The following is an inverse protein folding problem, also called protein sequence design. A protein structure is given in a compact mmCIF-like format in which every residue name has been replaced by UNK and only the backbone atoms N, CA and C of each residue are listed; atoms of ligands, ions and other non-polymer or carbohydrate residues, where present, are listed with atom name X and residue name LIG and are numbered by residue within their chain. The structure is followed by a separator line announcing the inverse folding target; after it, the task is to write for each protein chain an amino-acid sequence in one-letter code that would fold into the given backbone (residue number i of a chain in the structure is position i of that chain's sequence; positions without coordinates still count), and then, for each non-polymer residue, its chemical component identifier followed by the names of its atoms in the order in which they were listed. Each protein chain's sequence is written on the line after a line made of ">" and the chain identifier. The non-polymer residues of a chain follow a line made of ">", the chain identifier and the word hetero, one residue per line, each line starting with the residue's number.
data_IF_226203276650
#
_entry.id   IF_226203276650
#
_cell.length_a   1.000
_cell.length_b   1.000
_cell.length_c   1.000
_cell.angle_alpha   90.00
_cell.angle_beta   90.00
_cell.angle_gamma   90.00
#
_symmetry.space_group_name_H-M   'P 1'
#
loop_
_entity.id
_entity.type
_entity.pdbx_description
1 polymer ?
#
# COMPACT_ATOMS: atom_id res chain seq x y z
N UNK A 1 38.62 -9.75 -3.06
CA UNK A 1 37.56 -10.03 -1.79
C UNK A 1 36.71 -8.66 -1.55
N UNK A 2 37.18 -7.75 -1.78
CA UNK A 2 36.59 -6.33 -1.17
C UNK A 2 35.79 -6.49 -2.39
N UNK A 3 36.06 -6.04 -3.36
CA UNK A 3 35.05 -5.50 -4.80
C UNK A 3 34.07 -6.67 -5.04
N UNK A 4 33.98 -7.91 -4.36
CA UNK A 4 32.24 -8.96 -5.07
C UNK A 4 31.67 -8.58 -3.62
N UNK A 5 32.35 -8.16 -2.59
CA UNK A 5 31.30 -7.75 -1.19
C UNK A 5 30.55 -6.51 -1.84
N UNK A 6 31.08 -5.48 -2.54
CA UNK A 6 30.74 -4.17 -2.73
C UNK A 6 29.82 -4.62 -4.19
N UNK A 7 29.83 -5.06 -5.26
CA UNK A 7 29.21 -5.47 -6.50
C UNK A 7 27.59 -6.08 -6.08
N UNK A 8 28.01 -7.22 -4.90
CA UNK A 8 26.53 -7.74 -4.98
C UNK A 8 25.78 -6.76 -3.74
N UNK A 9 26.11 -6.21 -3.17
CA UNK A 9 25.23 -5.51 -1.56
C UNK A 9 24.74 -4.30 -2.82
N UNK A 10 24.99 -3.80 -3.80
CA UNK A 10 24.52 -2.72 -4.82
C UNK A 10 23.57 -3.34 -5.71
N UNK A 11 23.67 -4.09 -6.35
CA UNK A 11 22.37 -4.64 -6.94
C UNK A 11 21.23 -5.30 -6.05
N UNK A 12 21.65 -5.96 -4.92
CA UNK A 12 20.56 -6.45 -3.92
C UNK A 12 19.69 -4.66 -3.41
N UNK A 13 20.18 -3.60 -3.18
CA UNK A 13 19.61 -2.19 -3.22
C UNK A 13 18.80 -1.89 -4.29
N UNK A 14 19.54 -2.04 -5.60
CA UNK A 14 19.00 -1.54 -6.70
C UNK A 14 17.98 -2.26 -7.05
N UNK A 15 18.16 -3.76 -6.98
CA UNK A 15 16.36 -5.06 -7.32
C UNK A 15 15.68 -4.65 -6.58
N UNK A 16 16.06 -4.62 -4.79
CA UNK A 16 15.09 -4.14 -3.96
C UNK A 16 14.35 -2.76 -3.92
N UNK A 17 14.98 -1.93 -3.95
CA UNK A 17 14.29 -0.51 -4.63
C UNK A 17 12.99 -0.57 -5.91
N UNK A 18 13.56 -1.22 -6.86
CA UNK A 18 12.99 -1.38 -7.84
C UNK A 18 11.47 -2.35 -7.96
N UNK A 19 11.84 -3.37 -6.94
CA UNK A 19 10.82 -4.28 -6.97
C UNK A 19 10.16 -4.03 -5.72
N UNK A 20 10.06 -2.64 -4.82
CA UNK A 20 9.70 -2.18 -3.82
C UNK A 20 8.43 -1.01 -4.58
N UNK A 21 9.13 -0.02 -5.73
CA UNK A 21 8.38 0.77 -6.62
C UNK A 21 7.56 0.28 -7.04
N UNK A 22 7.61 -0.68 -8.10
CA UNK A 22 6.95 -1.71 -8.45
C UNK A 22 5.83 -2.43 -7.87
N UNK A 23 5.73 -3.15 -6.72
CA UNK A 23 5.02 -3.64 -5.35
C UNK A 23 4.19 -2.36 -5.32
N UNK A 24 4.69 -1.42 -4.52
CA UNK A 24 3.96 -0.14 -4.24
C UNK A 24 2.63 0.68 -5.38
N UNK A 25 3.06 0.34 -6.56
CA UNK A 25 2.29 1.19 -7.36
C UNK A 25 1.52 0.08 -8.21
N UNK A 26 0.75 -0.95 -7.24
CA UNK A 26 0.17 -1.95 -7.65
C UNK A 26 -1.68 -1.65 -7.47
N UNK A 27 -2.24 -2.10 -8.86
CA UNK A 27 -3.53 -1.33 -9.00
C UNK A 27 -4.41 -1.44 -7.35
N UNK A 28 -4.06 -2.03 -6.28
CA UNK A 28 -4.66 -2.55 -5.24
C UNK A 28 -4.34 -1.14 -3.97
N UNK A 29 -2.87 -1.30 -4.15
CA UNK A 29 -2.62 0.08 -3.24
C UNK A 29 -2.58 1.02 -3.93
N UNK A 30 -2.80 1.74 -5.42
CA UNK A 30 -3.03 3.02 -5.85
C UNK A 30 -5.45 3.27 -5.41
N UNK A 31 -5.63 2.23 -5.57
CA UNK A 31 -7.48 2.22 -4.49
C UNK A 31 -7.59 2.38 -3.27
N UNK A 32 -6.40 1.03 -3.03
CA UNK A 32 -6.54 1.81 -1.31
C UNK A 32 -6.37 3.91 -1.04
N UNK A 33 -5.03 4.01 -1.35
CA UNK A 33 -4.57 5.09 -1.30
C UNK A 33 -5.10 6.29 -1.46
N UNK A 34 -5.77 6.31 -2.98
CA UNK A 34 -6.93 6.78 -3.80
C UNK A 34 -8.29 7.35 -3.29
N UNK A 35 -8.69 6.28 -2.42
CA UNK A 35 -9.88 5.69 -1.47
C UNK A 35 -9.61 6.87 -0.05
N UNK A 36 -8.04 6.49 0.22
CA UNK A 36 -7.79 7.19 1.81
C UNK A 36 -7.25 8.40 1.81
N UNK A 37 -7.16 8.72 0.68
CA UNK A 37 -6.49 10.15 0.28
C UNK A 37 -7.66 11.38 -0.20
N UNK A 38 -8.86 10.56 -0.55
CA UNK A 38 -10.11 11.30 -1.20
C UNK A 38 -10.42 12.67 -0.66
N UNK A 39 -10.72 12.78 0.68
CA UNK A 39 -10.87 14.28 1.01
C UNK A 39 -9.94 15.13 1.53
N UNK A 40 -8.54 14.68 1.47
CA UNK A 40 -7.41 15.30 1.63
C UNK A 40 -6.93 16.79 0.63
N UNK A 41 -6.79 17.66 1.41
CA UNK A 41 -6.74 18.77 0.78
C UNK A 41 -5.22 19.29 1.04
N UNK A 42 -4.39 18.35 2.06
CA UNK A 42 -2.91 19.40 2.69
C UNK A 42 -2.48 18.20 1.66
N UNK A 43 -0.97 19.10 1.34
CA UNK A 43 0.41 18.33 0.63
C UNK A 43 0.86 17.54 1.77
N UNK A 44 0.89 18.38 3.17
CA UNK A 44 1.61 18.06 4.37
C UNK A 44 0.88 16.73 4.72
N UNK A 45 -0.33 16.94 4.82
CA UNK A 45 -0.81 15.42 5.09
C UNK A 45 -0.88 14.44 4.31
N UNK A 46 -1.21 14.85 2.87
CA UNK A 46 -0.90 13.52 2.21
C UNK A 46 0.38 12.90 2.24
N UNK A 47 1.42 13.64 2.52
CA UNK A 47 2.87 12.91 2.53
C UNK A 47 2.76 11.97 4.02
N UNK A 48 1.99 13.05 4.43
CA UNK A 48 2.26 12.13 6.32
C UNK A 48 1.44 10.62 6.10
N UNK A 49 0.20 11.04 5.65
CA UNK A 49 -0.25 10.20 5.81
C UNK A 49 -0.22 8.66 4.39
N UNK A 50 0.78 9.12 3.41
CA UNK A 50 1.38 8.21 2.28
C UNK A 50 2.22 7.40 3.33
N UNK A 51 3.23 8.22 4.24
CA UNK A 51 4.53 7.60 4.84
C UNK A 51 4.26 6.75 5.78
N UNK A 52 3.44 7.17 6.50
CA UNK A 52 3.05 6.30 7.89
C UNK A 52 2.40 5.00 6.77
N UNK A 53 1.56 4.79 5.86
CA UNK A 53 0.64 3.79 4.91
C UNK A 53 1.76 3.42 4.23
N UNK A 54 2.83 3.39 3.70
CA UNK A 54 3.94 2.70 3.07
C UNK A 54 4.76 2.17 4.59
N UNK A 55 5.21 2.70 5.49
CA UNK A 55 5.98 2.19 6.38
C UNK A 55 5.59 1.59 6.90
N UNK A 56 4.24 1.03 7.40
CA UNK A 56 3.58 0.28 8.05
C UNK A 56 3.51 -1.25 7.04
N UNK A 57 3.14 -0.85 6.05
CA UNK A 57 3.27 -1.91 5.02
C UNK A 57 5.02 -2.71 5.04
N UNK A 58 5.88 -1.71 4.48
CA UNK A 58 6.69 -1.92 4.54
C UNK A 58 7.40 -2.66 5.59
N UNK A 59 7.03 -2.59 6.70
CA UNK A 59 7.74 -3.08 8.47
C UNK A 59 6.80 -4.65 7.98
N UNK A 60 5.28 -4.81 7.64
CA UNK A 60 4.61 -6.26 7.95
C UNK A 60 5.96 -7.12 6.83
N UNK A 61 5.83 -6.98 5.40
CA UNK A 61 6.44 -7.50 5.03
C UNK A 61 7.54 -7.76 5.38
N UNK A 62 8.50 -6.60 5.16
CA UNK A 62 9.94 -6.74 6.38
C UNK A 62 9.93 -7.70 6.99
N UNK A 63 8.73 -8.15 8.13
CA UNK A 63 9.02 -8.94 9.14
C UNK A 63 8.53 -10.41 8.40
N UNK A 64 7.71 -10.37 7.47
CA UNK A 64 7.37 -11.77 6.92
C UNK A 64 8.40 -12.07 6.05
N UNK A 65 9.17 -11.84 5.10
CA UNK A 65 10.39 -11.57 4.49
C UNK A 65 11.91 -12.02 5.18
N UNK A 66 11.82 -11.56 6.24
CA UNK A 66 13.20 -12.12 7.26
C UNK A 66 12.76 -13.28 8.33
N UNK A 67 11.15 -13.39 8.27
CA UNK A 67 11.01 -14.23 9.32
C UNK A 67 10.80 -15.24 8.70
N UNK A 68 10.62 -15.75 7.39
CA UNK A 68 10.54 -16.83 6.95
C UNK A 68 11.69 -17.45 6.79
N UNK A 69 12.87 -16.23 6.08
CA UNK A 69 14.20 -16.49 5.95
C UNK A 69 14.90 -17.07 6.83
N UNK A 70 14.94 -16.39 8.56
CA UNK A 70 15.42 -16.82 9.69
C UNK A 70 14.78 -18.47 9.82
N UNK A 71 13.59 -18.96 9.23
CA UNK A 71 12.85 -20.03 9.84
C UNK A 71 13.00 -21.21 8.77
N UNK A 72 13.76 -20.79 7.65
CA UNK A 72 13.88 -21.34 6.01
C UNK A 72 12.10 -21.66 6.34
N UNK A 73 11.14 -21.22 6.68
CA UNK A 73 9.70 -21.41 6.15
C UNK A 73 9.36 -21.11 5.27
N UNK A 74 8.52 -21.93 4.18
CA UNK A 74 7.49 -21.62 2.73
C UNK A 74 6.34 -20.71 3.65
N UNK A 75 5.64 -20.20 2.85
CA UNK A 75 4.37 -19.77 3.00
C UNK A 75 3.36 -20.39 2.73
N UNK A 76 2.42 -20.94 3.66
CA UNK A 76 1.72 -21.81 3.11
C UNK A 76 0.57 -21.04 2.19
N UNK A 77 0.45 -21.71 0.77
CA UNK A 77 -0.31 -21.66 -0.26
C UNK A 77 -1.86 -21.03 0.86
N UNK A 78 -2.69 -22.01 1.29
CA UNK A 78 -3.85 -21.50 1.89
C UNK A 78 -3.43 -20.10 3.10
N UNK A 79 -2.31 -19.82 3.53
CA UNK A 79 -2.17 -18.37 3.93
C UNK A 79 -2.32 -17.16 3.31
N UNK A 80 -1.11 -17.64 2.03
CA UNK A 80 -1.82 -16.59 0.64
C UNK A 80 -2.81 -16.54 0.17
N UNK A 81 -3.88 -17.31 0.10
CA UNK A 81 -5.48 -17.14 -0.75
C UNK A 81 -5.95 -16.63 1.01
N UNK A 82 -5.52 -17.42 1.94
CA UNK A 82 -6.68 -16.37 2.95
C UNK A 82 -6.41 -14.72 3.02
N UNK A 83 -5.13 -14.46 2.66
CA UNK A 83 -4.52 -12.92 2.97
C UNK A 83 -5.13 -12.04 1.25
N UNK A 84 -5.17 -13.01 0.35
CA UNK A 84 -5.80 -11.96 -0.64
C UNK A 84 -7.20 -12.02 -0.79
N UNK A 85 -7.77 -12.53 0.31
CA UNK A 85 -9.06 -12.51 0.25
C UNK A 85 -9.30 -11.66 1.60
N UNK A 86 -8.54 -11.33 2.59
CA UNK A 86 -8.53 -10.27 3.32
C UNK A 86 -8.17 -9.06 2.59
N UNK A 87 -7.35 -8.87 1.93
CA UNK A 87 -7.24 -7.62 0.98
C UNK A 87 -8.43 -7.19 0.25
N UNK A 88 -8.74 -8.18 -0.58
CA UNK A 88 -10.59 -7.73 -1.32
C UNK A 88 -11.12 -7.12 -0.41
N UNK A 89 -11.37 -7.73 0.95
CA UNK A 89 -12.15 -7.38 2.00
C UNK A 89 -12.21 -5.72 2.22
N UNK A 90 -10.55 -5.75 2.38
CA UNK A 90 -10.07 -4.25 2.95
C UNK A 90 -10.64 -2.92 1.59
N UNK A 91 -10.80 -3.21 0.50
CA UNK A 91 -10.77 -2.76 -0.65
C UNK A 91 -12.38 -2.48 -0.87
N UNK A 92 -13.13 -3.29 -0.31
CA UNK A 92 -14.41 -3.13 -0.55
C UNK A 92 -15.09 -1.93 0.95
N UNK A 93 -14.07 -2.42 2.04
CA UNK A 93 -14.88 -1.73 2.72
C UNK A 93 -14.50 -0.13 3.14
N UNK A 94 -12.92 -0.25 1.95
CA UNK A 94 -12.17 1.56 1.78
C UNK A 94 -13.48 2.01 0.51
N UNK A 95 -13.93 1.63 -0.32
CA UNK A 95 -14.52 1.62 -1.35
C UNK A 95 -16.01 2.29 -0.50
N UNK A 96 -16.89 1.45 -0.02
CA UNK A 96 -18.17 1.18 0.39
C UNK A 96 -17.81 2.77 1.50
N UNK A 97 -17.05 3.03 2.48
CA UNK A 97 -16.61 4.40 2.77
C UNK A 97 -16.61 5.39 1.78
N UNK A 98 -16.18 5.69 0.73
CA UNK A 98 -16.31 6.48 -0.29
C UNK A 98 -17.44 6.53 -0.69
N UNK A 99 -17.98 5.67 -1.02
CA UNK A 99 -19.59 5.83 -1.63
C UNK A 99 -20.63 6.31 -0.49
N UNK A 100 -20.50 6.22 1.23
CA UNK A 100 -21.18 6.76 2.01
C UNK A 100 -21.01 8.11 2.16
N UNK A 101 -19.72 8.28 2.26
CA UNK A 101 -19.67 10.04 2.29
C UNK A 101 -19.84 10.77 1.19
N UNK A 102 -19.90 10.34 -0.38
CA UNK A 102 -20.41 10.77 -1.11
C UNK A 102 -21.76 10.65 -1.20
N UNK A 103 -22.18 9.75 -0.89
CA UNK A 103 -24.22 10.22 -0.61
C UNK A 103 -24.62 11.29 0.18
N UNK A 104 -23.80 11.97 1.13
CA UNK A 104 -24.36 13.19 1.97
C UNK A 104 -24.25 12.22 3.42
N UNK A 105 -24.26 11.32 3.71
CA UNK A 105 -24.95 10.91 4.62
C UNK A 105 -24.08 11.08 5.79
N UNK A 106 -24.62 11.69 6.65
CA UNK A 106 -23.91 12.09 8.20
C UNK A 106 -22.53 10.66 8.41
N UNK A 107 -21.12 11.30 8.25
CA UNK A 107 -20.32 10.25 9.35
C UNK A 107 -21.15 9.83 10.26
N UNK A 108 -20.79 7.84 10.51
CA UNK A 108 -21.50 7.58 11.59
C UNK A 108 -20.10 7.55 12.21
N UNK A 109 -19.72 8.87 12.91
CA UNK A 109 -18.98 9.03 14.35
C UNK A 109 -19.44 9.88 15.31
N UNK A 110 -19.64 9.08 16.26
CA UNK A 110 -19.69 9.74 17.54
C UNK A 110 -18.18 9.59 17.87
N UNK A 111 -17.21 9.26 16.95
CA UNK A 111 -15.45 9.26 17.02
C UNK A 111 -15.35 11.01 17.22
N UNK A 112 -15.17 11.40 18.66
CA UNK A 112 -14.48 12.48 19.23
C UNK A 112 -13.28 12.91 18.02
N UNK A 113 -13.43 14.41 18.13
CA UNK A 113 -12.39 14.79 17.06
C UNK A 113 -10.99 14.45 17.57
N UNK A 114 -10.49 13.63 16.66
CA UNK A 114 -8.87 13.31 16.92
C UNK A 114 -8.06 14.24 17.45
N UNK A 115 -7.41 14.70 18.29
CA UNK A 115 -6.51 15.35 18.53
C UNK A 115 -5.16 15.35 17.27
N UNK A 116 -4.53 16.53 16.88
CA UNK A 116 -3.35 16.94 15.76
C UNK A 116 -2.46 15.44 15.97
N UNK A 117 -2.44 14.85 16.43
CA UNK A 117 -1.10 14.16 16.91
C UNK A 117 -1.02 12.65 16.65
N UNK A 118 -2.75 12.09 16.80
CA UNK A 118 -2.60 10.73 16.78
C UNK A 118 -3.15 9.91 15.11
N UNK A 119 -2.70 11.12 13.76
CA UNK A 119 -2.53 10.44 12.97
C UNK A 119 -2.02 9.29 11.82
N UNK A 120 -0.90 9.47 12.84
CA UNK A 120 0.30 8.56 12.29
C UNK A 120 -0.07 7.06 12.60
N UNK A 121 -0.12 6.64 13.94
CA UNK A 121 -0.59 5.12 13.80
C UNK A 121 -1.52 4.16 13.65
N UNK A 122 -2.93 4.90 13.27
CA UNK A 122 -3.89 4.26 12.68
C UNK A 122 -3.97 3.83 11.17
N UNK A 123 -3.11 5.28 10.50
CA UNK A 123 -2.52 5.34 8.83
C UNK A 123 -1.76 4.02 9.00
N UNK A 124 -0.51 3.60 9.70
CA UNK A 124 0.37 2.86 9.60
C UNK A 124 0.30 1.21 9.63
N UNK A 125 -1.01 1.17 11.09
CA UNK A 125 -1.63 0.09 11.11
C UNK A 125 -2.80 -0.23 9.72
N UNK A 126 -3.42 0.44 9.01
CA UNK A 126 -3.86 0.23 7.60
C UNK A 126 -3.16 -0.16 6.65
N UNK A 127 -1.79 0.32 6.62
CA UNK A 127 -0.90 0.06 5.63
C UNK A 127 -0.27 -1.28 5.99
N UNK A 128 -0.13 -1.68 7.31
CA UNK A 128 0.24 -3.11 7.50
C UNK A 128 -0.63 -4.20 7.53
N UNK A 129 -1.82 -3.75 7.80
CA UNK A 129 -3.07 -4.65 7.79
C UNK A 129 -2.60 -5.12 5.83
N UNK A 130 -2.95 -4.19 4.85
CA UNK A 130 -3.02 -4.47 3.69
C UNK A 130 -1.92 -4.90 2.98
N UNK A 131 -0.78 -5.06 3.63
CA UNK A 131 -0.04 -5.51 3.41
C UNK A 131 -0.08 -7.42 3.38
N UNK A 132 -0.61 -7.61 4.01
CA UNK A 132 -0.96 -9.18 4.37
C UNK A 132 -1.61 -9.64 2.85
N UNK A 133 -2.40 -8.86 2.42
CA UNK A 133 -2.69 -9.34 0.73
C UNK A 133 -1.57 -9.11 -0.28
N UNK A 134 -0.96 -8.20 0.03
CA UNK A 134 0.70 -8.06 -1.43
C UNK A 134 1.48 -9.75 -0.79
N UNK A 135 1.38 -10.66 0.12
CA UNK A 135 3.06 -11.23 0.72
C UNK A 135 2.93 -12.44 -0.56
N UNK A 136 1.98 -12.55 -1.77
CA UNK A 136 2.73 -13.29 -3.07
C UNK A 136 3.56 -12.41 -3.69
N UNK A 137 2.90 -10.90 -3.84
CA UNK A 137 4.07 -9.79 -4.76
C UNK A 137 5.44 -10.15 -3.87
N UNK A 138 5.59 -10.30 -2.83
CA UNK A 138 6.45 -10.47 -1.78
C UNK A 138 7.39 -11.67 -2.26
N UNK A 139 6.87 -12.79 -2.08
CA UNK A 139 6.93 -14.00 -2.86
C UNK A 139 7.55 -14.14 -4.11
N UNK A 140 7.03 -13.43 -5.11
CA UNK A 140 7.61 -12.98 -6.43
C UNK A 140 8.79 -12.25 -6.20
N UNK A 141 9.50 -11.98 -5.64
CA UNK A 141 10.77 -11.32 -5.47
C UNK A 141 11.95 -12.08 -4.42
N UNK A 142 11.43 -13.34 -3.84
CA UNK A 142 12.17 -14.16 -3.34
C UNK A 142 13.05 -14.99 -4.28
N UNK A 143 13.38 -14.81 -5.75
CA UNK A 143 14.31 -14.99 -6.39
C UNK A 143 15.44 -13.60 -6.68
N UNK A 144 14.71 -12.67 -6.57
CA UNK A 144 15.51 -11.41 -6.56
C UNK A 144 16.18 -11.25 -4.55
N UNK A 145 15.89 -12.31 -3.81
CA UNK A 145 16.27 -12.00 -3.07
C UNK A 145 17.48 -13.13 -2.53
N UNK A 146 17.45 -14.54 -3.25
CA UNK A 146 18.37 -15.36 -3.40
C UNK A 146 19.64 -14.76 -4.63
N UNK A 147 19.04 -13.66 -5.70
CA UNK A 147 20.42 -13.46 -6.50
C UNK A 147 21.06 -12.39 -5.95
N UNK A 148 20.36 -11.52 -4.69
CA UNK A 148 20.87 -10.43 -4.39
C UNK A 148 21.69 -10.40 -3.34
N UNK A 149 21.90 -11.83 -2.33
CA UNK A 149 22.62 -12.34 -1.13
C UNK A 149 22.95 -14.01 -0.96
N UNK A 150 24.29 -14.10 -1.41
CA UNK A 150 25.51 -15.40 -0.76
C UNK A 150 25.21 -14.90 1.08
N UNK A 151 25.06 -13.55 1.47
CA UNK A 151 25.01 -13.45 2.91
C UNK A 151 23.88 -12.71 3.49
N UNK A 152 23.40 -12.53 4.81
CA UNK A 152 22.59 -11.85 5.77
C UNK A 152 22.69 -10.47 5.40
N UNK A 153 23.43 -9.78 5.08
CA UNK A 153 23.62 -8.53 4.99
C UNK A 153 23.26 -7.97 3.91
N UNK A 154 23.17 -8.58 2.95
CA UNK A 154 22.36 -8.37 1.06
C UNK A 154 21.05 -8.37 1.69
N UNK A 155 20.40 -9.45 2.54
CA UNK A 155 19.31 -9.49 2.79
C UNK A 155 18.21 -8.67 3.32
N UNK A 156 19.13 -8.18 4.44
CA UNK A 156 18.97 -7.36 4.76
C UNK A 156 18.72 -5.80 4.01
N UNK A 157 19.64 -5.40 3.72
CA UNK A 157 19.78 -4.38 2.63
C UNK A 157 18.67 -3.98 1.44
N UNK A 158 18.43 -5.27 1.07
CA UNK A 158 17.52 -5.74 -0.24
C UNK A 158 16.17 -5.00 0.41
N UNK A 159 15.73 -5.79 2.09
CA UNK A 159 14.70 -5.53 2.03
C UNK A 159 14.40 -4.26 2.33
N UNK A 160 15.21 -3.41 3.16
CA UNK A 160 15.39 -2.11 3.43
C UNK A 160 15.38 -1.02 2.18
N UNK A 161 15.90 -1.41 0.78
CA UNK A 161 15.81 -0.55 -0.15
C UNK A 161 14.17 -0.90 -0.81
N UNK A 162 13.27 -2.16 -0.29
CA UNK A 162 11.91 -2.50 -1.11
C UNK A 162 11.42 -2.11 0.05
N UNK A 163 11.39 -1.89 1.10
CA UNK A 163 10.14 -1.22 1.75
C UNK A 163 10.60 0.49 1.52
N UNK A 164 11.81 1.45 1.34
CA UNK A 164 12.08 2.36 1.11
C UNK A 164 11.42 2.54 -0.29
N UNK A 165 11.59 1.94 -1.88
CA UNK A 165 11.05 1.66 -2.86
C UNK A 165 9.30 1.82 -2.64
N UNK A 166 8.55 1.04 -1.86
CA UNK A 166 6.94 0.65 -1.65
C UNK A 166 7.06 2.20 -1.17
N UNK A 167 7.23 2.51 0.03
CA UNK A 167 6.79 4.20 0.55
C UNK A 167 7.24 5.22 -0.38
N UNK A 168 8.24 5.38 -1.46
CA UNK A 168 8.76 6.55 -2.22
C UNK A 168 7.49 6.55 -2.77
N UNK A 169 7.13 5.28 -3.78
CA UNK A 169 6.06 5.20 -4.57
C UNK A 169 4.51 5.30 -4.45
N UNK A 170 4.32 4.73 -3.21
CA UNK A 170 3.27 4.89 -2.25
C UNK A 170 2.51 6.58 -2.40
N UNK A 171 3.85 7.09 -1.52
CA UNK A 171 4.07 8.73 -1.49
C UNK A 171 4.12 9.39 -2.44
N UNK A 172 4.71 9.21 -4.21
CA UNK A 172 4.43 9.50 -5.29
C UNK A 172 3.19 9.70 -5.72
N UNK A 173 2.60 8.20 -5.53
CA UNK A 173 1.42 8.06 -6.40
C UNK A 173 0.14 8.84 -5.60
N UNK A 174 -0.01 9.14 -4.41
CA UNK A 174 -0.84 9.73 -3.27
C UNK A 174 -0.62 11.47 -3.77
N UNK A 175 0.43 12.22 -4.08
CA UNK A 175 1.10 13.29 -4.32
C UNK A 175 0.28 13.96 -5.86
N UNK A 176 0.76 12.66 -6.25
CA UNK A 176 0.01 12.72 -8.03
C UNK A 176 -1.31 12.61 -7.87
N UNK A 177 -1.97 11.63 -7.43
CA UNK A 177 -3.49 11.77 -7.36
C UNK A 177 -4.43 13.12 -6.51
N UNK A 178 -3.20 13.43 -5.56
CA UNK A 178 -4.00 14.90 -4.74
C UNK A 178 -3.57 15.79 -5.85
N UNK A 179 -2.55 16.32 -6.26
CA UNK A 179 -2.43 17.29 -7.56
C UNK A 179 -3.85 17.19 -8.74
N UNK A 180 -3.87 15.88 -8.92
CA UNK A 180 -4.97 15.79 -10.30
C UNK A 180 -6.24 15.63 -9.43
N UNK A 181 -6.58 15.80 -8.18
CA UNK A 181 -7.89 16.03 -7.99
C UNK A 181 -7.72 17.57 -7.62
N UNK A 182 -7.04 18.21 -7.10
CA UNK A 182 -7.32 19.57 -7.09
C UNK A 182 -7.11 20.17 -8.05
N UNK A 183 -6.62 19.94 -9.39
CA UNK A 183 -6.54 20.74 -10.42
C UNK A 183 -7.50 19.98 -11.19
N UNK A 184 -8.19 18.93 -11.25
CA UNK A 184 -9.73 18.88 -11.83
C UNK A 184 -10.47 19.47 -11.16
N UNK A 185 -11.19 19.56 -9.84
CA UNK A 185 -12.00 20.29 -9.06
C UNK A 185 -12.26 21.90 -9.21
N UNK A 186 -10.84 22.03 -9.74
CA UNK A 186 -10.29 24.12 -9.96
C UNK A 186 -11.17 23.97 -11.66
N UNK A 187 -11.00 23.05 -12.75
CA UNK A 187 -11.12 23.15 -14.11
C UNK A 187 -12.44 23.25 -14.52
N UNK A 188 -13.37 21.59 -13.69
CA UNK A 188 -14.39 21.34 -13.60
C UNK A 188 -15.08 21.68 -12.23
N UNK A 189 -15.25 22.72 -11.94
CA UNK A 189 -16.15 22.77 -10.52
C UNK A 189 -17.01 22.08 -10.51
N UNK A 190 -16.99 21.04 -9.48
CA UNK A 190 -18.51 19.97 -9.33
C UNK A 190 -19.86 20.79 -8.82
N UNK A 191 -20.82 20.00 -9.61
CA UNK A 191 -22.27 21.06 -9.30
C UNK A 191 -22.54 20.72 -7.82
N UNK A 192 -23.22 21.52 -6.99
CA UNK A 192 -23.31 20.86 -5.26
C UNK A 192 -24.33 19.72 -5.35
N UNK A 193 -24.49 18.57 -4.28
CA UNK A 193 -24.50 17.40 -4.62
C UNK A 193 -24.00 16.62 -5.73
N UNK A 194 -23.38 17.06 -6.24
CA UNK A 194 -22.75 15.82 -7.48
C UNK A 194 -22.09 14.70 -6.93
N UNK A 195 -22.36 13.77 -6.53
CA UNK A 195 -21.71 12.33 -6.05
C UNK A 195 -20.68 11.47 -6.78
N UNK A 196 -20.93 11.61 -8.24
CA UNK A 196 -20.75 11.19 -9.52
C UNK A 196 -18.63 10.46 -9.35
N UNK A 197 -17.66 11.32 -8.27
CA UNK A 197 -16.94 11.54 -8.63
C UNK A 197 -16.19 10.42 -7.63
N UNK A 198 -17.00 10.51 -6.39
CA UNK A 198 -16.97 9.27 -5.05
C UNK A 198 -17.17 8.20 -5.82
N UNK A 199 -18.61 8.33 -6.37
CA UNK A 199 -19.23 7.10 -7.03
C UNK A 199 -18.54 6.27 -7.99
N UNK A 200 -17.66 6.93 -8.96
CA UNK A 200 -16.59 6.03 -9.33
C UNK A 200 -15.57 5.43 -8.63
N UNK A 201 -15.03 6.65 -8.14
CA UNK A 201 -13.79 5.96 -7.02
C UNK A 201 -14.14 4.83 -5.97
N UNK A 202 -14.88 5.12 -5.27
CA UNK A 202 -15.62 4.08 -4.75
C UNK A 202 -16.46 2.07 -5.06
N UNK A 203 -17.20 2.74 -6.09
CA UNK A 203 -17.36 1.87 -7.01
C UNK A 203 -16.44 0.91 -7.77
N UNK A 204 -15.66 1.38 -8.11
CA UNK A 204 -14.03 0.91 -8.75
C UNK A 204 -13.45 0.30 -7.72
N UNK A 205 -13.15 0.67 -6.18
CA UNK A 205 -12.55 0.18 -5.54
C UNK A 205 -13.15 -1.17 -4.92
N UNK A 206 -14.01 -0.96 -4.83
CA UNK A 206 -15.54 -2.36 -4.54
C UNK A 206 -15.35 -3.39 -5.44
N UNK A 207 -15.32 -2.75 -7.25
CA UNK A 207 -15.12 -4.05 -7.93
C UNK A 207 -13.84 -4.49 -8.38
N UNK A 208 -12.55 -4.12 -7.93
CA UNK A 208 -11.60 -4.26 -7.55
C UNK A 208 -11.44 -5.41 -6.53
N UNK A 209 -11.83 -4.85 -4.99
CA UNK A 209 -12.09 -5.72 -4.03
C UNK A 209 -12.65 -6.93 -4.62
N UNK A 210 -13.85 -6.65 -4.76
CA UNK A 210 -14.59 -8.38 -5.48
C UNK A 210 -13.74 -9.22 -6.54
N UNK A 211 -12.88 -8.56 -7.24
CA UNK A 211 -11.82 -9.17 -9.01
C UNK A 211 -10.91 -10.07 -7.31
N UNK A 212 -10.40 -9.38 -6.68
CA UNK A 212 -9.50 -10.16 -6.06
C UNK A 212 -9.59 -11.11 -5.01
N UNK A 213 -11.03 -10.84 -4.09
CA UNK A 213 -11.90 -12.03 -3.85
C UNK A 213 -12.09 -13.61 -4.59
N UNK A 214 -12.36 -12.97 -5.88
CA UNK A 214 -12.46 -13.99 -7.14
C UNK A 214 -11.34 -14.52 -7.57
N UNK A 215 -9.93 -14.06 -7.85
CA UNK A 215 -9.20 -14.64 -7.84
C UNK A 215 -8.22 -15.56 -7.16
N UNK A 216 -8.70 -15.31 -5.78
CA UNK A 216 -7.89 -16.06 -4.74
C UNK A 216 -8.88 -16.88 -4.50
N UNK A 217 -9.79 -17.56 -4.94
CA UNK A 217 -11.02 -18.59 -4.44
C UNK A 217 -11.51 -19.55 -5.41
N UNK A 218 -10.29 -19.40 -7.04
CA UNK A 218 -10.26 -19.95 -8.10
C UNK A 218 -9.09 -20.80 -8.12
#
# INVERSE_FOLDING_TARGET
>A
MFDLLATVDVAAVVAGFVLGVQHGLGPDHCAALATLLWDERSVARTIQKSVHFGLGHAATLGLFTLGAAVLGATIPEAFERLAEVFGGLLLIALGARVLRHGAGLPPHDGAPHEPPHRHGPRVGLAGAAFALSGVRGLLLSLPGLLLASRAWPGVVLFVLAFGLGVTVSMTTFGLVMSYLAAKGRRRFPLRPGSAWPSRLLGGSTVALGLTWISLSVA
#
